data_IF_395383710342
#
_entry.id   IF_395383710342
#
_cell.length_a   1.000
_cell.length_b   1.000
_cell.length_c   1.000
_cell.angle_alpha   90.00
_cell.angle_beta   90.00
_cell.angle_gamma   90.00
#
_symmetry.space_group_name_H-M   'P 1'
#
loop_
_entity.id
_entity.type
_entity.pdbx_description
1 polymer ?
#
# COMPACT_ATOMS: atom_id res chain seq x y z
N UNK A 1 -1.20 13.27 -15.88
CA UNK A 1 -0.10 11.98 -16.38
C UNK A 1 -0.25 10.97 -15.57
N UNK A 2 0.35 10.13 -15.96
CA UNK A 2 0.38 9.10 -15.24
C UNK A 2 1.86 8.28 -14.12
N UNK A 3 1.79 9.41 -13.29
CA UNK A 3 3.14 9.24 -12.36
C UNK A 3 3.61 7.91 -11.43
N UNK A 4 4.97 7.82 -11.83
CA UNK A 4 5.37 7.50 -10.44
C UNK A 4 7.25 7.72 -10.89
N UNK A 5 7.63 8.09 -10.32
CA UNK A 5 9.02 8.24 -9.55
C UNK A 5 9.67 8.62 -8.41
N UNK A 6 10.17 7.59 -7.37
CA UNK A 6 11.80 8.39 -6.72
C UNK A 6 12.39 7.20 -6.74
N UNK A 7 13.41 6.92 -6.97
CA UNK A 7 14.18 5.73 -5.89
C UNK A 7 15.59 6.44 -6.11
N UNK A 8 16.39 6.79 -4.78
CA UNK A 8 18.07 6.82 -4.74
C UNK A 8 18.55 5.80 -4.43
N UNK A 9 19.12 4.98 -5.45
CA UNK A 9 20.57 4.37 -5.46
C UNK A 9 20.64 2.53 -4.56
N UNK A 10 19.91 1.82 -4.83
CA UNK A 10 20.07 0.54 -4.11
C UNK A 10 21.13 0.06 -4.17
N UNK A 11 21.70 -0.65 -2.64
CA UNK A 11 22.10 -1.95 -3.50
C UNK A 11 20.80 -3.21 -2.83
N UNK A 12 20.28 -2.82 -1.60
CA UNK A 12 18.93 -3.74 -1.54
C UNK A 12 17.91 -3.13 -1.13
N UNK A 13 16.77 -2.84 -1.76
CA UNK A 13 15.17 -1.86 -1.60
C UNK A 13 15.07 -0.81 -1.65
N UNK A 14 14.29 -0.59 -2.22
CA UNK A 14 13.68 1.43 -2.00
C UNK A 14 13.26 1.45 -1.07
N UNK A 15 14.22 1.68 0.12
CA UNK A 15 14.22 2.92 1.05
C UNK A 15 13.71 4.07 1.04
N UNK A 16 12.70 3.99 1.31
CA UNK A 16 12.34 5.60 1.00
C UNK A 16 12.58 5.69 3.06
N UNK A 17 13.47 6.43 3.37
CA UNK A 17 13.76 7.07 4.85
C UNK A 17 12.74 8.12 4.95
N UNK A 18 11.72 7.57 5.84
CA UNK A 18 10.96 9.21 6.28
C UNK A 18 11.11 9.20 7.59
N UNK A 19 11.38 10.51 7.92
CA UNK A 19 11.58 11.13 9.17
C UNK A 19 10.37 11.70 9.93
N UNK A 20 10.07 12.06 11.13
CA UNK A 20 9.02 12.70 11.68
C UNK A 20 9.85 13.77 11.38
N UNK A 21 8.75 14.85 10.82
CA UNK A 21 9.11 16.18 10.68
C UNK A 21 9.26 17.27 11.81
N UNK A 22 10.29 17.51 11.44
CA UNK A 22 10.80 18.42 13.16
C UNK A 22 11.05 20.00 12.40
N UNK A 23 11.29 20.09 11.34
CA UNK A 23 11.83 21.30 10.27
C UNK A 23 13.18 21.66 10.45
N UNK A 24 13.98 21.16 10.65
CA UNK A 24 15.12 20.71 10.12
C UNK A 24 15.58 20.86 9.00
N UNK A 25 16.11 21.66 8.46
CA UNK A 25 16.68 22.36 7.23
C UNK A 25 16.66 21.29 5.88
N UNK A 26 17.10 20.27 6.05
CA UNK A 26 17.01 19.27 5.49
C UNK A 26 15.37 18.24 5.26
N UNK A 27 14.93 18.58 5.69
CA UNK A 27 13.26 18.79 5.84
C UNK A 27 12.33 19.20 5.18
N UNK A 28 12.56 20.36 4.78
CA UNK A 28 11.91 21.53 4.32
C UNK A 28 12.24 21.31 2.93
N UNK A 29 10.95 21.93 2.08
CA UNK A 29 10.99 21.46 0.67
C UNK A 29 10.00 22.72 -0.02
N UNK A 30 10.23 23.30 -0.86
CA UNK A 30 9.18 24.02 -2.06
C UNK A 30 9.05 23.14 -3.20
N UNK A 31 7.74 23.48 -3.03
CA UNK A 31 6.88 22.78 -4.22
C UNK A 31 6.59 23.69 -5.44
N UNK A 32 7.38 23.99 -6.05
CA UNK A 32 7.22 24.56 -7.34
C UNK A 32 5.83 23.97 -8.07
N UNK A 33 4.50 24.50 -7.94
CA UNK A 33 3.38 24.27 -9.32
C UNK A 33 3.10 24.49 -10.75
N UNK A 34 4.44 25.21 -10.79
CA UNK A 34 4.25 26.04 -12.10
C UNK A 34 5.39 24.95 -13.30
N UNK A 35 6.47 23.70 -12.47
CA UNK A 35 7.39 23.26 -13.07
C UNK A 35 7.00 21.76 -12.52
N UNK A 36 6.75 21.13 -11.70
CA UNK A 36 6.55 19.91 -10.86
C UNK A 36 6.96 19.92 -9.96
N UNK A 37 8.31 20.68 -9.74
CA UNK A 37 10.00 20.26 -9.06
C UNK A 37 9.00 20.36 -7.67
N UNK A 38 10.36 19.97 -7.18
CA UNK A 38 10.35 19.65 -5.45
C UNK A 38 11.77 20.53 -5.28
N UNK A 39 12.05 21.78 -4.56
CA UNK A 39 13.22 21.83 -3.99
C UNK A 39 14.18 22.19 -2.48
N UNK A 40 15.20 21.67 -2.42
CA UNK A 40 15.08 22.01 -0.77
C UNK A 40 15.57 23.24 -0.46
N UNK A 41 14.90 24.01 0.52
CA UNK A 41 15.07 25.18 0.69
C UNK A 41 15.09 25.20 2.61
N UNK A 42 15.94 26.26 3.25
CA UNK A 42 15.92 26.63 4.29
C UNK A 42 15.39 26.95 5.18
N UNK A 43 13.61 27.56 4.19
CA UNK A 43 13.06 28.01 4.77
C UNK A 43 11.06 27.49 3.87
N UNK A 44 11.08 26.03 4.18
CA UNK A 44 10.17 25.19 3.45
C UNK A 44 9.08 24.91 4.17
N UNK A 45 8.14 23.64 3.70
CA UNK A 45 6.94 23.20 4.38
C UNK A 45 7.79 21.61 4.48
N UNK A 46 7.75 21.22 5.55
CA UNK A 46 7.81 19.31 5.90
C UNK A 46 7.05 18.87 4.53
N UNK A 47 7.22 17.99 3.75
CA UNK A 47 6.41 17.10 2.70
C UNK A 47 6.16 15.81 3.59
N UNK A 48 5.34 15.70 4.40
CA UNK A 48 4.47 13.99 4.89
C UNK A 48 4.13 13.38 4.26
N UNK A 49 4.66 12.26 3.98
CA UNK A 49 3.48 10.93 3.57
C UNK A 49 3.42 10.41 4.54
N UNK A 50 1.99 10.71 4.96
CA UNK A 50 1.18 10.19 5.94
C UNK A 50 0.49 8.59 5.21
N UNK A 51 0.96 7.42 5.25
CA UNK A 51 0.40 5.84 4.81
C UNK A 51 -0.14 5.38 6.18
N UNK A 52 -0.79 5.87 6.37
CA UNK A 52 -1.49 5.52 7.30
C UNK A 52 -2.44 3.69 7.07
N UNK A 53 -2.32 3.50 5.91
CA UNK A 53 -3.00 2.62 5.17
C UNK A 53 -1.87 1.78 4.39
N UNK A 54 -1.92 0.18 4.75
CA UNK A 54 -0.73 -0.10 4.15
C UNK A 54 -1.51 -1.80 3.61
N UNK A 55 -0.74 -2.14 2.55
CA UNK A 55 -0.71 -3.59 1.79
C UNK A 55 0.43 -3.93 1.94
N UNK A 56 0.34 -5.12 2.56
CA UNK A 56 1.65 -5.98 2.25
C UNK A 56 1.45 -7.59 1.78
N UNK A 57 2.21 -7.57 0.98
CA UNK A 57 2.23 -9.09 0.22
C UNK A 57 3.34 -10.27 0.13
N UNK A 58 3.36 -11.38 0.65
CA UNK A 58 4.17 -12.62 0.19
C UNK A 58 3.35 -13.69 -0.47
N UNK A 59 4.41 -14.10 -2.12
CA UNK A 59 4.23 -14.80 -2.46
C UNK A 59 3.70 -16.30 -2.02
N UNK A 60 3.11 -17.18 -2.02
CA UNK A 60 3.16 -18.37 -1.51
C UNK A 60 3.76 -19.50 -2.42
N UNK A 61 4.08 -20.43 -2.06
CA UNK A 61 4.60 -21.92 -2.93
C UNK A 61 3.24 -22.52 -3.67
N UNK A 62 2.02 -22.19 -3.50
CA UNK A 62 0.43 -22.64 -4.65
C UNK A 62 0.21 -21.57 -5.69
N UNK A 63 0.98 -20.78 -5.54
CA UNK A 63 1.21 -18.98 -6.21
C UNK A 63 0.12 -18.62 -6.11
N UNK A 64 -0.86 -18.61 -5.00
CA UNK A 64 -1.53 -18.02 -3.75
C UNK A 64 -0.71 -16.53 -3.35
N UNK A 65 -1.41 -15.67 -3.02
CA UNK A 65 -0.50 -14.56 -2.15
C UNK A 65 -1.09 -14.57 -0.96
N UNK A 66 -0.35 -14.10 0.34
CA UNK A 66 -0.51 -14.01 0.99
C UNK A 66 -0.89 -12.54 1.36
N UNK A 67 -1.61 -11.71 2.01
CA UNK A 67 -2.01 -10.03 1.81
C UNK A 67 -2.01 -10.07 3.39
N UNK A 68 -1.76 -8.81 3.76
CA UNK A 68 -1.69 -8.17 5.23
C UNK A 68 -2.04 -6.68 4.48
N UNK A 69 -3.65 -6.65 5.10
CA UNK A 69 -4.10 -5.50 5.24
C UNK A 69 -4.15 -4.26 6.90
N UNK A 70 -3.43 -3.48 6.49
CA UNK A 70 -2.93 -2.98 8.42
C UNK A 70 -3.62 -1.41 8.04
N UNK A 71 -4.57 -0.76 8.94
CA UNK A 71 -4.89 0.31 9.33
C UNK A 71 -3.95 0.81 10.53
N UNK A 72 -2.92 1.90 10.38
CA UNK A 72 -2.68 2.72 11.28
C UNK A 72 -2.97 3.92 11.48
N UNK A 73 -4.02 4.26 11.42
CA UNK A 73 -4.86 5.70 11.63
C UNK A 73 -4.78 5.63 13.29
N UNK A 74 -4.42 7.03 13.82
CA UNK A 74 -5.16 7.33 14.92
C UNK A 74 -6.47 7.16 15.31
N UNK A 75 -7.68 7.11 14.82
CA UNK A 75 -9.19 7.54 14.68
C UNK A 75 -9.85 7.10 13.69
N UNK A 76 -10.53 6.04 13.24
CA UNK A 76 -11.86 5.63 12.39
C UNK A 76 -11.47 4.72 12.13
N UNK A 77 -12.49 3.99 11.31
CA UNK A 77 -12.38 2.89 10.41
C UNK A 77 -12.06 2.70 8.97
N UNK A 78 -11.38 2.27 8.41
CA UNK A 78 -11.11 2.65 7.09
C UNK A 78 -10.63 1.06 6.51
N UNK A 79 -11.48 1.38 5.01
CA UNK A 79 -11.32 0.66 4.41
C UNK A 79 -10.28 -0.03 3.04
N UNK A 80 -9.14 -0.84 2.95
CA UNK A 80 -8.68 -0.81 2.74
C UNK A 80 -8.89 -1.74 1.49
N UNK A 81 -8.32 -1.70 0.11
CA UNK A 81 -9.00 -2.32 -1.39
C UNK A 81 -7.00 -2.78 -1.39
N UNK A 82 -6.96 -4.28 -2.22
CA UNK A 82 -5.99 -5.19 -2.50
C UNK A 82 -6.58 -5.00 -3.92
N UNK A 83 -5.54 -4.70 -5.28
CA UNK A 83 -5.87 -4.57 -6.69
C UNK A 83 -5.10 -5.85 -7.01
N UNK A 84 -5.99 -6.96 -7.92
CA UNK A 84 -4.64 -8.26 -8.52
C UNK A 84 -3.49 -7.56 -8.54
N UNK A 85 -3.49 -6.68 -9.77
CA UNK A 85 -2.54 -5.79 -10.55
C UNK A 85 -1.27 -5.89 -9.44
N UNK A 86 -1.29 -5.27 -8.09
CA UNK A 86 -0.55 -5.25 -7.51
C UNK A 86 0.07 -6.23 -6.85
N UNK A 87 -0.61 -7.14 -6.59
CA UNK A 87 -0.21 -8.58 -6.00
C UNK A 87 0.25 -9.64 -7.02
N UNK A 88 0.73 -9.19 -8.03
CA UNK A 88 0.87 -9.94 -9.63
C UNK A 88 0.08 -10.96 -10.35
N UNK A 89 -1.44 -10.45 -9.68
CA UNK A 89 -2.25 -11.40 -10.65
C UNK A 89 -2.75 -10.49 -12.08
N UNK A 90 -3.15 -11.15 -13.48
CA UNK A 90 -3.88 -10.26 -14.26
C UNK A 90 -4.88 -9.62 -13.82
N UNK A 91 -4.93 -8.33 -14.36
CA UNK A 91 -6.36 -7.56 -14.44
C UNK A 91 -7.51 -8.66 -14.97
N UNK A 92 -8.44 -8.21 -14.16
CA UNK A 92 -9.99 -9.40 -14.79
C UNK A 92 -9.40 -10.44 -14.11
N UNK A 93 -8.67 -11.39 -13.44
CA UNK A 93 -8.45 -12.07 -12.52
C UNK A 93 -9.44 -12.45 -11.43
N UNK A 94 -10.41 -14.02 -11.81
CA UNK A 94 -11.08 -13.83 -10.21
C UNK A 94 -10.30 -15.03 -9.35
N UNK A 95 -10.23 -14.53 -8.21
CA UNK A 95 -9.76 -15.09 -7.26
C UNK A 95 -10.43 -15.36 -5.83
N UNK A 96 -10.21 -16.68 -5.08
CA UNK A 96 -11.25 -17.11 -3.93
C UNK A 96 -10.10 -16.05 -2.83
N UNK A 97 -10.65 -15.43 -2.19
CA UNK A 97 -10.12 -14.36 -0.82
C UNK A 97 -10.98 -15.20 0.40
N UNK A 98 -9.66 -15.04 1.27
CA UNK A 98 -9.88 -16.35 2.21
C UNK A 98 -8.96 -15.45 3.71
N UNK A 99 -10.56 -15.64 4.63
CA UNK A 99 -9.51 -14.72 5.35
C UNK A 99 -9.02 -15.61 6.80
N UNK A 100 -7.40 -15.68 7.05
CA UNK A 100 -6.63 -16.30 7.97
C UNK A 100 -6.89 -16.48 9.67
N UNK A 101 -7.37 -15.26 10.07
CA UNK A 101 -7.80 -15.09 11.81
C UNK A 101 -9.15 -15.79 11.78
N UNK A 102 -9.68 -15.97 10.46
CA UNK A 102 -11.51 -16.42 10.96
C UNK A 102 -11.29 -17.75 10.35
N UNK A 103 -10.44 -17.81 9.40
CA UNK A 103 -10.38 -19.28 8.99
C UNK A 103 -11.64 -19.43 7.66
N UNK A 104 -11.74 -18.13 7.48
CA UNK A 104 -13.51 -18.32 6.63
C UNK A 104 -13.09 -18.08 4.94
N UNK A 105 -13.77 -18.24 3.93
CA UNK A 105 -13.95 -17.86 2.92
C UNK A 105 -14.66 -16.54 2.54
N UNK A 106 -14.24 -15.70 2.06
CA UNK A 106 -15.23 -14.65 1.83
C UNK A 106 -15.39 -14.42 0.79
N UNK A 107 -15.57 -15.29 -0.30
CA UNK A 107 -15.98 -15.38 -1.24
C UNK A 107 -14.80 -15.42 -2.73
N UNK A 108 -15.05 -15.15 -4.28
CA UNK A 108 -14.29 -14.87 -5.35
C UNK A 108 -14.51 -13.60 -5.35
N UNK A 109 -13.48 -12.60 -5.80
CA UNK A 109 -13.72 -11.32 -6.37
C UNK A 109 -12.69 -11.29 -7.47
N UNK A 110 -13.08 -10.58 -8.24
CA UNK A 110 -12.96 -10.34 -9.75
C UNK A 110 -11.71 -8.87 -9.64
N UNK A 111 -10.71 -8.71 -9.96
CA UNK A 111 -9.58 -7.41 -10.30
C UNK A 111 -9.34 -6.95 -8.81
N UNK A 112 -10.18 -7.06 -7.82
CA UNK A 112 -9.64 -6.68 -6.66
C UNK A 112 -10.38 -7.21 -5.92
N UNK A 113 -10.04 -6.64 -4.46
CA UNK A 113 -10.88 -6.96 -3.28
C UNK A 113 -10.95 -5.53 -2.24
N UNK A 114 -11.88 -4.99 -1.37
CA UNK A 114 -11.81 -4.00 -0.74
C UNK A 114 -12.43 -4.33 0.79
N UNK A 115 -11.45 -4.28 1.77
CA UNK A 115 -12.15 -5.13 3.05
C UNK A 115 -12.84 -3.97 3.83
N UNK A 116 -13.99 -4.41 4.64
CA UNK A 116 -15.10 -3.62 5.11
C UNK A 116 -14.56 -3.12 6.16
N UNK A 117 -14.12 -2.00 6.37
CA UNK A 117 -14.37 -1.04 8.12
C UNK A 117 -13.36 -1.98 9.11
N UNK A 118 -12.28 -2.00 8.72
CA UNK A 118 -10.81 -2.29 9.28
C UNK A 118 -10.71 -1.20 10.40
N UNK A 119 -10.93 -1.71 11.93
CA UNK A 119 -10.79 -0.39 13.00
C UNK A 119 -9.57 -0.24 13.10
N UNK A 120 -8.97 1.07 13.39
CA UNK A 120 -7.78 1.80 13.55
C UNK A 120 -7.26 0.50 14.31
N UNK A 121 -5.60 0.93 14.10
CA UNK A 121 -4.57 -0.03 14.83
C UNK A 121 -4.64 -1.93 14.91
N UNK A 122 -5.72 -1.83 13.60
CA UNK A 122 -5.72 -2.70 13.31
C UNK A 122 -5.80 -3.62 12.27
N UNK A 123 -5.66 -4.97 12.24
CA UNK A 123 -4.61 -5.62 10.68
C UNK A 123 -6.29 -6.58 10.59
N UNK A 124 -5.68 -7.41 9.32
CA UNK A 124 -6.29 -8.61 8.89
C UNK A 124 -5.41 -8.91 7.65
N UNK A 125 -5.28 -10.69 7.98
CA UNK A 125 -4.31 -11.47 7.19
C UNK A 125 -5.53 -12.11 6.05
N UNK A 126 -5.04 -12.09 4.98
CA UNK A 126 -5.87 -12.65 3.91
C UNK A 126 -4.94 -14.08 3.11
N UNK A 127 -5.74 -14.77 2.54
CA UNK A 127 -4.81 -15.56 1.50
C UNK A 127 -5.89 -15.41 0.02
N UNK A 128 -5.07 -14.94 -0.94
CA UNK A 128 -5.86 -14.43 -2.21
C UNK A 128 -5.25 -15.48 -3.09
N UNK A 129 -6.08 -16.35 -3.61
CA UNK A 129 -5.56 -17.72 -4.72
C UNK A 129 -6.56 -17.30 -6.09
N UNK A 130 -5.74 -17.26 -6.95
CA UNK A 130 -6.52 -17.13 -8.50
C UNK A 130 -6.61 -18.33 -8.41
N UNK A 131 -8.15 -18.28 -9.64
CA UNK A 131 -9.20 -19.30 -9.64
C UNK A 131 -8.45 -19.70 -11.01
N UNK A 132 -7.97 -20.85 -11.57
CA UNK A 132 -7.88 -21.37 -12.69
C UNK A 132 -8.76 -20.89 -13.53
N UNK A 133 -8.49 -20.38 -14.72
CA UNK A 133 -9.12 -19.93 -16.24
C UNK A 133 -9.23 -21.29 -16.79
N UNK A 134 -10.58 -21.82 -16.92
CA UNK A 134 -11.21 -22.80 -17.66
C UNK A 134 -11.18 -22.20 -19.21
#
# INVERSE_FOLDING_TARGET
>A
MNGKCLNFNQQHGPHVNTLTCNKQDYQQWLWNAIDGTIRIKHDGQCLTVLQELEVWTSPLSDHSQAVVLLNRVNSGNESITVKWTDIGFPNGQAAIVRNLWTRKDLGIFIGNYTSPNINYHSVIMLKITPTQNK
#
